data_IF_989506377724
#
_entry.id   IF_989506377724
#
_cell.length_a   1.000
_cell.length_b   1.000
_cell.length_c   1.000
_cell.angle_alpha   90.00
_cell.angle_beta   90.00
_cell.angle_gamma   90.00
#
_symmetry.space_group_name_H-M   'P 1'
#
loop_
_entity.id
_entity.type
_entity.pdbx_description
1 polymer ?
#
# COMPACT_ATOMS: atom_id res chain seq x y z
N UNK A 1 1.34 -17.84 -4.59
CA UNK A 1 1.77 -16.51 -4.88
C UNK A 1 3.04 -16.63 -5.97
N UNK A 2 2.75 -17.17 -6.99
CA UNK A 2 4.24 -16.96 -7.80
C UNK A 2 4.98 -15.47 -8.17
N UNK A 3 6.39 -15.04 -7.82
CA UNK A 3 6.72 -14.18 -7.88
C UNK A 3 6.27 -13.13 -9.25
N UNK A 4 5.66 -13.81 -10.04
CA UNK A 4 5.13 -12.98 -11.63
C UNK A 4 3.76 -11.91 -11.10
N UNK A 5 3.40 -12.72 -10.50
CA UNK A 5 1.73 -12.19 -9.34
C UNK A 5 1.90 -10.91 -8.30
N UNK A 6 3.08 -11.60 -7.82
CA UNK A 6 3.50 -10.70 -6.72
C UNK A 6 3.88 -9.24 -7.38
N UNK A 7 5.15 -9.10 -8.42
CA UNK A 7 5.37 -7.94 -9.01
C UNK A 7 4.55 -7.71 -9.90
N UNK A 8 3.09 -7.92 -10.11
CA UNK A 8 2.05 -7.53 -10.77
C UNK A 8 1.29 -6.63 -9.50
N UNK A 9 0.93 -7.09 -8.61
CA UNK A 9 0.62 -6.68 -7.48
C UNK A 9 0.75 -5.23 -7.08
N UNK A 10 2.51 -5.17 -6.94
CA UNK A 10 3.14 -4.07 -6.45
C UNK A 10 3.61 -3.07 -8.40
N UNK A 11 3.61 -3.54 -9.11
CA UNK A 11 3.18 -2.28 -10.62
C UNK A 11 1.96 -1.83 -10.71
N UNK A 12 0.79 -2.57 -9.92
CA UNK A 12 -0.51 -2.39 -10.06
C UNK A 12 -0.48 -0.62 -9.07
N UNK A 13 0.07 -1.40 -7.46
CA UNK A 13 0.07 -0.17 -6.83
C UNK A 13 0.91 1.06 -7.15
N UNK A 14 1.96 0.89 -7.79
CA UNK A 14 2.85 1.98 -8.34
C UNK A 14 1.71 2.79 -9.29
N UNK A 15 1.74 2.27 -10.21
CA UNK A 15 0.55 2.89 -11.23
C UNK A 15 -0.20 3.68 -10.48
N UNK A 16 -0.87 3.15 -9.61
CA UNK A 16 -1.48 4.05 -9.20
C UNK A 16 -1.81 5.11 -8.27
N UNK A 17 -0.10 4.64 -7.43
CA UNK A 17 0.77 6.09 -6.73
C UNK A 17 0.64 7.29 -7.67
N UNK A 18 1.32 6.73 -9.74
CA UNK A 18 1.70 7.93 -9.88
C UNK A 18 0.81 8.24 -11.11
N UNK A 19 -0.69 7.85 -10.99
CA UNK A 19 -2.16 8.76 -11.34
C UNK A 19 -2.53 9.45 -9.95
N UNK A 20 -2.08 9.09 -8.83
CA UNK A 20 -2.59 10.40 -7.80
C UNK A 20 -1.53 11.24 -7.60
N UNK A 21 0.00 11.22 -7.78
CA UNK A 21 0.66 12.12 -8.16
C UNK A 21 0.97 13.31 -8.97
N UNK A 22 0.47 12.64 -9.66
CA UNK A 22 -0.07 13.78 -11.14
C UNK A 22 -1.67 13.94 -11.13
N UNK A 23 -2.56 13.78 -10.29
CA UNK A 23 -3.51 14.29 -10.51
C UNK A 23 -4.26 15.09 -9.34
N UNK A 24 -3.12 15.44 -8.45
CA UNK A 24 -2.91 16.73 -7.06
C UNK A 24 -3.71 18.13 -7.77
N UNK A 25 -3.88 18.24 -8.98
CA UNK A 25 -4.43 19.07 -10.08
C UNK A 25 -6.40 18.84 -10.06
N UNK A 26 -6.72 17.85 -9.73
CA UNK A 26 -7.96 17.60 -10.30
C UNK A 26 -9.00 17.05 -9.31
N UNK A 27 -9.81 17.81 -9.17
CA UNK A 27 -11.01 17.41 -7.69
C UNK A 27 -11.42 15.77 -7.85
N UNK A 28 -10.77 14.60 -7.69
CA UNK A 28 -11.69 13.70 -7.60
C UNK A 28 -10.67 12.68 -6.82
N UNK A 29 -10.05 13.19 -5.98
CA UNK A 29 -9.21 12.24 -4.96
C UNK A 29 -9.78 11.18 -4.24
N UNK A 30 -11.35 11.67 -3.82
CA UNK A 30 -11.99 10.45 -3.15
C UNK A 30 -12.98 9.05 -3.90
N UNK A 31 -12.97 9.43 -5.17
CA UNK A 31 -13.38 8.25 -5.84
C UNK A 31 -12.09 7.40 -5.92
N UNK A 32 -10.99 8.23 -6.49
CA UNK A 32 -9.57 7.45 -6.46
C UNK A 32 -9.35 6.47 -4.94
N UNK A 33 -9.00 7.16 -4.09
CA UNK A 33 -8.62 6.59 -2.39
C UNK A 33 -9.63 5.45 -2.34
N UNK A 34 -11.23 5.68 -3.10
CA UNK A 34 -11.78 4.41 -2.51
C UNK A 34 -11.20 3.10 -3.53
N UNK A 35 -10.81 3.37 -4.63
CA UNK A 35 -10.52 2.48 -5.65
C UNK A 35 -9.26 1.68 -4.69
N UNK A 36 -7.98 2.48 -4.46
CA UNK A 36 -7.02 2.43 -4.07
C UNK A 36 -7.02 1.48 -3.15
N UNK A 37 -8.13 1.78 -2.25
CA UNK A 37 -8.18 1.59 -0.63
C UNK A 37 -8.66 -0.16 -1.22
N UNK A 38 -9.76 -0.39 -2.22
CA UNK A 38 -10.29 -2.16 -2.90
C UNK A 38 -9.11 -2.95 -2.71
N UNK A 39 -8.01 -2.17 -4.16
CA UNK A 39 -6.82 -2.28 -4.81
C UNK A 39 -5.65 -2.87 -3.53
N UNK A 40 -5.69 -1.90 -3.12
CA UNK A 40 -4.27 -2.05 -1.57
C UNK A 40 -4.93 -3.64 -0.72
N UNK A 41 -6.16 -3.79 -0.27
CA UNK A 41 -6.68 -4.66 0.37
C UNK A 41 -6.39 -5.62 -0.18
N UNK A 42 -7.18 -6.07 -1.42
CA UNK A 42 -6.59 -7.13 -2.36
C UNK A 42 -4.97 -7.65 -2.48
N UNK A 43 -4.26 -6.58 -2.76
CA UNK A 43 -2.67 -7.02 -2.82
C UNK A 43 -2.43 -7.57 -1.69
N UNK A 44 -2.59 -6.85 -0.77
CA UNK A 44 -2.42 -7.41 0.72
C UNK A 44 -2.69 -8.59 1.43
N UNK A 45 -4.18 -8.62 1.16
CA UNK A 45 -4.45 -10.25 1.39
C UNK A 45 -3.55 -11.43 0.79
N UNK A 46 -3.59 -11.05 0.03
CA UNK A 46 -2.70 -11.89 -1.58
C UNK A 46 -1.33 -11.69 -0.74
N UNK A 47 -0.55 -11.17 0.14
CA UNK A 47 0.63 -11.39 0.27
C UNK A 47 0.59 -12.09 1.34
N UNK A 48 -0.62 -11.70 2.43
CA UNK A 48 -0.31 -12.08 3.56
C UNK A 48 -0.61 -13.46 3.55
N UNK A 49 -1.43 -14.33 2.78
CA UNK A 49 -1.62 -15.61 2.20
C UNK A 49 -0.51 -16.56 1.73
N UNK A 50 0.34 -15.52 1.63
CA UNK A 50 1.90 -16.18 0.20
C UNK A 50 2.86 -16.03 1.16
N UNK A 51 3.22 -15.10 1.67
CA UNK A 51 4.54 -14.66 2.23
C UNK A 51 5.68 -15.61 3.15
N UNK A 52 4.67 -16.63 3.88
CA UNK A 52 5.78 -17.65 4.30
C UNK A 52 5.81 -18.75 3.74
N UNK A 53 5.59 -18.75 2.27
CA UNK A 53 5.91 -19.94 1.63
C UNK A 53 6.91 -18.90 -0.14
N UNK A 54 7.44 -18.01 0.23
CA UNK A 54 8.44 -17.26 -0.63
C UNK A 54 10.22 -16.76 0.32
N UNK A 55 10.79 -17.13 -0.86
CA UNK A 55 12.32 -17.28 -0.18
C UNK A 55 12.22 -16.02 0.24
N UNK A 56 13.05 -15.99 1.52
CA UNK A 56 13.38 -14.80 2.14
C UNK A 56 13.82 -13.21 2.04
N UNK A 57 14.70 -13.50 1.04
CA UNK A 57 15.28 -11.94 0.35
C UNK A 57 14.18 -11.46 -0.69
N UNK A 58 13.05 -12.72 -1.40
CA UNK A 58 12.22 -12.13 -2.27
C UNK A 58 10.98 -11.33 -1.32
N UNK A 59 10.56 -12.06 0.02
CA UNK A 59 9.59 -11.30 0.77
C UNK A 59 10.20 -10.24 1.22
N UNK A 60 11.54 -10.17 2.29
CA UNK A 60 12.24 -9.11 1.91
C UNK A 60 11.64 -7.77 0.91
N UNK A 61 12.24 -7.88 0.06
CA UNK A 61 12.40 -6.79 -1.22
C UNK A 61 10.76 -6.50 -1.42
N UNK A 62 9.86 -7.45 -1.58
CA UNK A 62 8.36 -7.38 -1.53
C UNK A 62 7.58 -6.24 -0.49
N UNK A 63 8.14 -6.56 0.59
CA UNK A 63 7.77 -6.09 1.81
C UNK A 63 8.11 -4.42 1.59
N UNK A 64 9.18 -4.33 1.47
CA UNK A 64 10.03 -2.53 1.52
C UNK A 64 8.92 -2.11 0.25
N UNK A 65 8.91 -2.29 -0.83
CA UNK A 65 8.27 -2.56 -2.21
C UNK A 65 6.45 -1.58 -1.77
N UNK A 66 6.02 -2.59 -0.85
CA UNK A 66 4.45 -2.34 -0.31
C UNK A 66 4.68 -1.50 0.57
N UNK A 67 5.43 -1.19 1.49
CA UNK A 67 5.29 -0.28 2.64
C UNK A 67 5.70 1.23 2.05
N UNK A 68 6.51 1.42 1.11
CA UNK A 68 7.05 2.79 0.33
C UNK A 68 5.61 3.32 -0.28
N UNK A 69 4.90 2.39 -1.30
CA UNK A 69 3.76 2.69 -1.59
C UNK A 69 2.71 3.32 -0.80
N UNK A 70 2.65 2.46 0.66
CA UNK A 70 1.56 2.73 1.59
C UNK A 70 2.16 4.23 2.14
N UNK A 71 3.41 4.09 2.30
CA UNK A 71 3.76 5.55 2.98
C UNK A 71 3.62 7.09 1.87
N UNK A 72 3.99 6.52 0.42
CA UNK A 72 3.41 7.41 -0.26
C UNK A 72 2.22 8.22 -0.43
N UNK A 73 1.44 7.29 0.03
CA UNK A 73 -0.10 7.60 -0.77
C UNK A 73 -0.77 8.29 0.92
N UNK A 74 -0.09 7.31 2.04
CA UNK A 74 -0.88 8.39 2.98
C UNK A 74 -0.53 9.98 3.06
N UNK A 75 1.11 9.92 2.53
CA UNK A 75 1.32 11.81 2.36
C UNK A 75 0.50 12.06 1.33
N UNK A 76 0.58 11.37 -0.06
CA UNK A 76 -0.42 12.02 -0.79
C UNK A 76 -1.62 12.41 0.35
N UNK A 77 -2.50 11.72 0.34
CA UNK A 77 -3.61 11.72 0.81
C UNK A 77 -4.05 12.72 1.69
N UNK A 78 -2.78 12.97 3.05
CA UNK A 78 -2.73 13.89 3.83
C UNK A 78 -2.50 15.56 3.45
N UNK A 79 -1.61 15.65 2.46
CA UNK A 79 -1.98 16.69 1.64
C UNK A 79 -2.60 17.19 0.45
N UNK A 80 -3.84 16.55 0.57
CA UNK A 80 -5.02 16.65 -0.52
C UNK A 80 -5.67 17.57 0.01
N UNK A 81 -6.18 18.70 -0.42
CA UNK A 81 -7.14 19.65 0.07
C UNK A 81 -9.06 19.34 -0.04
N UNK A 82 -8.89 17.85 -0.71
CA UNK A 82 -10.19 17.38 -1.25
C UNK A 82 -11.14 16.74 0.27
N UNK A 83 -10.02 16.81 1.27
CA UNK A 83 -10.08 15.86 2.70
C UNK A 83 -10.53 16.44 3.92
N UNK A 84 -10.00 18.31 3.89
CA UNK A 84 -10.27 18.64 4.68
C UNK A 84 -11.27 19.10 6.12
N UNK A 85 -12.24 18.23 5.55
CA UNK A 85 -13.29 17.97 6.81
C UNK A 85 -14.09 16.68 6.35
N UNK A 86 -13.39 15.52 5.74
CA UNK A 86 -13.57 14.06 5.79
C UNK A 86 -13.62 13.21 7.26
N UNK A 87 -14.36 12.81 7.89
CA UNK A 87 -14.23 11.62 8.83
C UNK A 87 -13.77 10.33 7.40
N UNK A 88 -14.49 10.06 6.59
CA UNK A 88 -13.86 8.70 6.37
C UNK A 88 -12.86 8.72 5.52
N UNK A 89 -11.78 9.91 5.91
CA UNK A 89 -10.58 9.85 5.15
C UNK A 89 -9.58 9.68 6.19
N UNK A 90 -9.73 10.57 7.44
CA UNK A 90 -8.85 9.76 9.12
C UNK A 90 -9.78 8.24 9.42
N UNK A 91 -10.29 7.59 8.80
CA UNK A 91 -10.18 6.45 8.43
C UNK A 91 -9.28 5.29 7.57
N UNK A 92 -9.69 6.09 6.56
CA UNK A 92 -8.44 5.49 5.23
C UNK A 92 -7.40 5.56 5.77
N UNK A 93 -6.95 6.67 6.44
CA UNK A 93 -5.51 6.96 6.43
C UNK A 93 -4.89 6.17 7.58
N UNK A 94 -5.97 5.93 8.46
CA UNK A 94 -5.52 4.79 9.64
C UNK A 94 -6.06 3.41 9.30
N UNK A 95 -6.56 2.86 8.27
CA UNK A 95 -6.30 1.88 7.38
C UNK A 95 -4.97 1.39 6.80
N UNK A 96 -4.46 2.36 5.91
CA UNK A 96 -3.01 2.62 5.66
C UNK A 96 -2.23 2.17 6.51
N UNK A 97 -2.23 2.67 7.65
CA UNK A 97 -1.09 2.89 8.50
C UNK A 97 -1.37 1.43 9.35
N UNK A 98 -2.14 0.96 9.83
CA UNK A 98 -2.08 -0.04 10.31
C UNK A 98 -1.55 -1.19 9.82
N UNK A 99 -1.82 -1.41 8.08
CA UNK A 99 -1.32 -2.36 7.04
C UNK A 99 0.33 -1.90 7.10
N UNK A 100 0.86 -0.85 6.99
CA UNK A 100 2.27 0.23 7.09
C UNK A 100 2.72 -0.80 8.10
N UNK A 101 2.25 -0.67 9.48
CA UNK A 101 3.04 -1.35 10.78
C UNK A 101 2.83 -3.12 10.69
N UNK A 102 1.71 -3.36 10.10
CA UNK A 102 1.83 -4.87 10.31
C UNK A 102 2.97 -5.45 8.67
N UNK A 103 3.34 -4.61 7.96
CA UNK A 103 4.33 -4.46 7.27
C UNK A 103 5.55 -5.21 7.88
N UNK A 104 5.51 -3.72 8.59
CA UNK A 104 7.06 -3.12 9.39
C UNK A 104 7.44 -4.75 10.21
N UNK A 105 6.24 -4.83 11.16
CA UNK A 105 6.18 -5.42 12.41
C UNK A 105 6.64 -7.18 11.35
N UNK A 106 6.38 -7.39 10.29
CA UNK A 106 6.08 -9.00 9.57
C UNK A 106 8.05 -8.49 8.89
N UNK A 107 8.12 -7.50 8.28
CA UNK A 107 9.83 -7.40 8.26
C UNK A 107 10.92 -7.47 8.86
N UNK A 108 10.54 -7.14 10.29
CA UNK A 108 11.21 -7.21 11.25
C UNK A 108 11.58 -8.03 11.51
N UNK A 109 10.44 -9.14 11.68
CA UNK A 109 10.37 -10.75 12.00
C UNK A 109 11.57 -11.23 11.02
N UNK A 110 11.05 -11.47 9.49
CA UNK A 110 11.94 -12.02 8.95
C UNK A 110 13.31 -11.97 8.78
N UNK A 111 13.48 -10.24 9.30
CA UNK A 111 14.84 -10.06 9.19
C UNK A 111 15.73 -10.65 10.23
N UNK A 112 15.02 -10.81 12.00
CA UNK A 112 15.19 -11.39 12.95
C UNK A 112 15.29 -12.87 12.54
N UNK A 113 14.91 -13.72 12.14
CA UNK A 113 14.95 -15.14 11.67
C UNK A 113 16.02 -15.34 10.29
N UNK A 114 16.74 -14.20 10.21
CA UNK A 114 17.83 -14.75 9.06
C UNK A 114 19.15 -15.00 9.92
#
# INVERSE_FOLDING_TARGET
MNLSKSKLGVKILTKFTEILQNKFQDKNTSHYTNIFLKVVNYVYSLYEANINRMEQKEAIKLLSEIEEILRLNIEIIQHSQDYYDNDDYLKYISQLRAKQNKIMSTYIKILKEA
#
